data_IF_696506014286
#
_entry.id   IF_696506014286
#
_cell.length_a   1.000
_cell.length_b   1.000
_cell.length_c   1.000
_cell.angle_alpha   90.00
_cell.angle_beta   90.00
_cell.angle_gamma   90.00
#
_symmetry.space_group_name_H-M   'P 1'
#
loop_
_entity.id
_entity.type
_entity.pdbx_description
1 polymer ?
#
# COMPACT_ATOMS: atom_id res chain seq x y z
N UNK A 1 9.47 -14.56 -2.00
CA UNK A 1 9.55 -13.88 -0.98
C UNK A 1 9.37 -12.24 -0.74
N UNK A 2 8.88 -12.10 0.14
CA UNK A 2 8.06 -10.88 0.33
C UNK A 2 8.71 -9.93 1.27
N UNK A 3 8.38 -8.59 0.86
CA UNK A 3 9.24 -7.76 1.85
C UNK A 3 7.72 -6.55 2.14
N UNK A 4 7.69 -6.21 3.33
CA UNK A 4 6.54 -5.61 3.77
C UNK A 4 7.13 -4.26 4.43
N UNK A 5 6.90 -3.04 4.22
CA UNK A 5 7.63 -1.89 4.73
C UNK A 5 6.35 -1.16 5.09
N UNK A 6 6.20 -1.41 6.47
CA UNK A 6 5.66 -0.66 7.61
C UNK A 6 6.36 0.66 8.14
N UNK A 7 5.06 1.50 8.96
CA UNK A 7 5.53 3.26 9.58
C UNK A 7 4.78 3.72 8.79
N UNK A 8 4.77 5.26 9.46
CA UNK A 8 3.87 6.48 9.21
C UNK A 8 4.28 6.97 7.72
N UNK A 9 3.29 7.58 8.03
CA UNK A 9 3.47 8.83 6.17
C UNK A 9 4.73 9.55 6.47
N UNK A 10 4.94 9.93 5.20
CA UNK A 10 6.08 10.25 4.98
C UNK A 10 7.30 10.17 5.48
N UNK A 11 7.64 9.19 5.63
CA UNK A 11 8.86 8.15 6.33
C UNK A 11 9.92 7.69 5.37
N UNK A 12 9.30 7.78 4.06
CA UNK A 12 10.02 7.36 3.14
C UNK A 12 10.01 5.84 2.37
N UNK A 13 8.82 5.45 2.93
CA UNK A 13 8.76 4.14 2.70
C UNK A 13 8.52 3.52 1.21
N UNK A 14 7.68 4.56 0.59
CA UNK A 14 7.64 4.14 -1.21
C UNK A 14 9.21 4.64 -1.55
N UNK A 15 10.17 5.66 -1.49
CA UNK A 15 10.87 5.86 -1.96
C UNK A 15 12.52 4.39 -1.45
N UNK A 16 11.91 4.18 -0.43
CA UNK A 16 13.12 2.96 -0.08
C UNK A 16 12.95 1.78 -0.41
N UNK A 17 11.54 1.70 -0.68
CA UNK A 17 10.88 0.81 -1.19
C UNK A 17 11.15 0.34 -3.19
N UNK A 18 11.00 0.83 -3.56
CA UNK A 18 11.22 1.42 -5.17
C UNK A 18 12.82 0.93 -4.84
N UNK A 19 13.64 1.44 -4.03
CA UNK A 19 15.18 1.37 -4.48
C UNK A 19 15.37 -0.23 -3.84
N UNK A 20 15.18 -1.14 -2.93
CA UNK A 20 15.35 -2.25 -2.27
C UNK A 20 14.63 -3.21 -3.79
N UNK A 21 13.34 -2.54 -4.06
CA UNK A 21 13.13 -4.05 -4.82
C UNK A 21 13.90 -4.17 -6.69
N UNK A 22 14.61 -2.71 -6.99
CA UNK A 22 15.55 -2.51 -8.13
C UNK A 22 16.66 -3.12 -7.86
N UNK A 23 17.24 -3.40 -6.50
CA UNK A 23 18.14 -4.32 -6.11
C UNK A 23 18.21 -6.04 -6.24
N UNK A 24 16.90 -5.71 -5.66
CA UNK A 24 16.31 -7.66 -5.16
C UNK A 24 16.03 -7.69 -6.88
N UNK A 25 15.62 -6.87 -7.54
CA UNK A 25 15.53 -7.72 -9.07
C UNK A 25 13.47 -8.17 -9.00
N UNK A 26 13.41 -7.27 -7.86
CA UNK A 26 11.50 -7.70 -7.60
C UNK A 26 10.66 -6.60 -7.98
N UNK A 27 9.19 -6.94 -7.77
CA UNK A 27 8.44 -5.92 -8.05
C UNK A 27 8.19 -5.06 -6.92
N UNK A 28 8.00 -3.57 -6.84
CA UNK A 28 7.34 -2.99 -6.09
C UNK A 28 5.96 -2.80 -5.84
N UNK A 29 5.34 -2.46 -4.99
CA UNK A 29 3.93 -2.19 -4.93
C UNK A 29 3.67 -1.37 -3.89
N UNK A 30 2.82 -0.35 -3.57
CA UNK A 30 2.16 0.33 -2.75
C UNK A 30 0.57 0.61 -2.42
N UNK A 31 0.57 -0.32 -1.42
CA UNK A 31 -1.23 -0.29 -1.08
C UNK A 31 -2.26 0.85 -1.33
N UNK A 32 -1.13 2.16 -0.83
CA UNK A 32 -2.35 3.72 -1.75
C UNK A 32 -2.72 3.36 -2.73
N UNK A 33 -1.53 3.48 -3.65
CA UNK A 33 -1.58 3.31 -4.81
C UNK A 33 -2.82 2.13 -5.78
N UNK A 34 -2.63 1.01 -4.76
CA UNK A 34 -3.31 0.01 -5.49
C UNK A 34 -5.05 0.11 -5.04
N UNK A 35 -5.12 0.72 -4.29
CA UNK A 35 -6.30 1.42 -3.51
C UNK A 35 -7.14 2.66 -4.44
N UNK A 36 -6.06 3.90 -4.95
CA UNK A 36 -6.81 4.47 -5.50
C UNK A 36 -6.74 4.32 -7.33
N UNK A 37 -5.59 3.25 -7.25
CA UNK A 37 -6.23 2.78 -9.20
C UNK A 37 -7.71 1.88 -9.29
N UNK A 38 -7.67 1.03 -7.73
CA UNK A 38 -8.90 -0.13 -7.79
C UNK A 38 -10.39 0.89 -7.95
N UNK A 39 -10.72 2.09 -7.34
CA UNK A 39 -11.64 2.65 -7.02
C UNK A 39 -11.33 4.13 -8.07
N UNK A 40 -10.70 3.80 -8.77
CA UNK A 40 -10.56 5.29 -9.88
C UNK A 40 -10.58 6.64 -9.07
N UNK A 41 -9.93 6.89 -8.09
CA UNK A 41 -10.32 8.02 -6.75
C UNK A 41 -9.29 8.04 -6.35
N UNK A 42 -8.61 9.38 -6.28
CA UNK A 42 -7.54 9.21 -4.94
C UNK A 42 -8.37 9.57 -3.21
N UNK A 43 -7.17 9.17 -2.23
CA UNK A 43 -7.76 8.77 -0.35
C UNK A 43 -8.73 9.70 -0.26
N UNK A 44 -7.84 10.88 -0.46
CA UNK A 44 -8.30 11.95 -0.30
C UNK A 44 -9.75 12.16 -0.89
N UNK A 45 -10.38 12.17 -1.75
CA UNK A 45 -11.85 11.90 -2.34
C UNK A 45 -12.65 11.15 -1.65
N UNK A 46 -11.97 9.43 -1.38
CA UNK A 46 -12.66 8.41 -1.04
C UNK A 46 -13.08 8.56 0.72
N UNK A 47 -11.96 9.51 1.40
CA UNK A 47 -12.35 9.22 2.63
C UNK A 47 -13.25 10.50 2.89
N UNK A 48 -13.35 11.71 2.14
CA UNK A 48 -13.93 12.69 1.79
C UNK A 48 -15.69 12.30 1.85
N UNK A 49 -15.78 11.47 1.18
CA UNK A 49 -16.99 10.63 0.49
C UNK A 49 -17.63 9.71 0.93
N UNK A 50 -16.95 8.66 1.93
CA UNK A 50 -17.26 7.64 2.76
C UNK A 50 -16.87 7.21 4.16
N UNK A 51 -15.53 7.78 4.39
CA UNK A 51 -15.00 7.98 5.49
C UNK A 51 -13.88 7.20 5.65
N UNK A 52 -13.61 7.39 6.99
CA UNK A 52 -11.98 6.53 7.20
C UNK A 52 -12.49 5.11 7.30
N UNK A 53 -13.72 4.49 7.71
CA UNK A 53 -14.52 3.36 7.82
C UNK A 53 -14.27 2.11 7.19
N UNK A 54 -14.52 3.12 5.46
CA UNK A 54 -14.54 2.51 4.32
C UNK A 54 -13.09 2.65 3.83
N UNK A 55 -12.00 3.57 3.81
CA UNK A 55 -10.95 3.48 3.66
C UNK A 55 -10.41 2.71 4.19
N UNK A 56 -10.66 1.95 5.38
CA UNK A 56 -9.95 0.93 5.88
C UNK A 56 -9.94 -0.54 5.91
N UNK A 57 -11.72 -0.90 5.40
CA UNK A 57 -12.28 -1.87 4.84
C UNK A 57 -11.71 -1.98 3.40
N UNK A 58 -11.14 -1.11 2.41
CA UNK A 58 -10.18 -1.55 1.13
C UNK A 58 -9.01 -1.53 1.32
N UNK A 59 -8.22 -0.65 2.67
CA UNK A 59 -6.83 -0.86 3.11
C UNK A 59 -6.81 -2.72 3.47
N UNK A 60 -7.62 -2.85 3.91
CA UNK A 60 -7.85 -4.63 4.34
C UNK A 60 -8.03 -5.37 3.15
N UNK A 61 -8.60 -5.32 2.54
CA UNK A 61 -8.59 -6.09 1.12
C UNK A 61 -7.44 -6.40 0.42
N UNK A 62 -6.79 -5.02 0.28
CA UNK A 62 -5.78 -4.50 -0.74
C UNK A 62 -4.16 -5.48 -0.38
N UNK A 63 -4.29 -5.49 1.59
CA UNK A 63 -3.21 -5.98 1.90
C UNK A 63 -4.04 -7.90 1.99
N UNK A 64 -4.85 -8.76 1.91
CA UNK A 64 -5.30 -9.44 1.12
C UNK A 64 -4.64 -9.85 0.24
N UNK A 65 -4.76 -8.97 -0.81
CA UNK A 65 -4.73 -9.29 -2.03
C UNK A 65 -3.15 -9.16 -2.36
N UNK A 66 -2.43 -8.73 -1.89
CA UNK A 66 -1.00 -8.63 -1.81
C UNK A 66 -0.24 -9.78 -1.52
N UNK A 67 -0.91 -10.39 -0.22
CA UNK A 67 -0.69 -11.14 0.65
C UNK A 67 -0.69 -12.74 -0.40
N UNK A 68 -1.33 -12.41 -1.45
CA UNK A 68 -1.53 -13.22 -2.04
C UNK A 68 -0.12 -13.82 -3.65
N UNK A 69 0.47 -12.65 -3.56
CA UNK A 69 1.52 -12.20 -4.45
C UNK A 69 2.87 -12.56 -3.86
N UNK A 70 3.82 -13.03 -4.68
CA UNK A 70 5.78 -13.69 -4.08
C UNK A 70 6.19 -12.21 -4.80
N UNK A 71 7.21 -12.37 -4.45
CA UNK A 71 8.83 -11.67 -5.02
C UNK A 71 8.28 -9.79 -4.88
N UNK A 72 7.50 -9.81 -4.17
CA UNK A 72 6.93 -7.91 -4.10
C UNK A 72 8.00 -7.34 -2.68
N UNK A 73 8.52 -6.58 -2.96
CA UNK A 73 8.88 -4.98 -1.79
C UNK A 73 7.16 -4.20 -2.11
N UNK A 74 6.54 -4.13 -0.46
CA UNK A 74 5.39 -3.69 -0.80
C UNK A 74 5.60 -2.65 0.56
N UNK A 75 5.54 -1.16 0.00
CA UNK A 75 5.35 -0.33 0.88
C UNK A 75 3.42 -0.10 1.25
N UNK A 76 3.12 0.06 2.20
CA UNK A 76 2.15 0.15 3.25
C UNK A 76 1.37 1.67 3.47
N UNK A 77 0.19 1.52 3.56
CA UNK A 77 -0.61 3.19 4.66
C UNK A 77 0.23 3.07 5.89
N UNK A 78 -0.12 4.03 6.39
CA UNK A 78 0.39 5.04 7.70
C UNK A 78 -0.21 4.35 8.82
N UNK A 79 -1.44 3.53 8.37
CA UNK A 79 -2.38 3.27 9.21
C UNK A 79 -2.96 1.86 8.89
N UNK A 80 -2.12 0.92 8.06
CA UNK A 80 -2.42 -0.54 7.62
C UNK A 80 -2.39 -1.99 8.70
N UNK A 81 -1.73 -1.59 10.10
CA UNK A 81 -1.47 -1.71 11.51
C UNK A 81 -2.24 -1.74 12.77
N UNK A 82 -3.62 -0.54 12.24
CA UNK A 82 -4.82 -0.11 13.28
C UNK A 82 -6.33 -0.79 12.61
#
# INVERSE_FOLDING_TARGET
MNVVLIGYRACGKSTVGKLLAEKLKIAFLDTDLLIEENLGMPIKEIVASQGWDYFRAREKEAVQELAQRSECVIATGGGVVL
#
